data_IF_754817675875
#
_entry.id   IF_754817675875
#
_cell.length_a   1.000
_cell.length_b   1.000
_cell.length_c   1.000
_cell.angle_alpha   90.00
_cell.angle_beta   90.00
_cell.angle_gamma   90.00
#
_symmetry.space_group_name_H-M   'P 1'
#
loop_
_entity.id
_entity.type
_entity.pdbx_description
1 polymer ?
#
# COMPACT_ATOMS: atom_id res chain seq x y z
N UNK A 1 8.93 -2.77 -3.62
CA UNK A 1 9.05 -3.76 -4.29
C UNK A 1 8.03 -4.77 -4.18
N UNK A 2 7.46 -6.12 -4.19
CA UNK A 2 6.80 -6.97 -4.00
C UNK A 2 7.63 -7.82 -2.65
N UNK A 3 6.68 -8.71 -1.82
CA UNK A 3 7.54 -9.60 -0.97
C UNK A 3 8.88 -10.71 -1.20
N UNK A 4 8.39 -10.69 -3.16
CA UNK A 4 9.72 -11.86 -3.91
C UNK A 4 10.99 -10.33 -3.94
N UNK A 5 11.22 -9.06 -3.43
CA UNK A 5 12.25 -8.66 -3.33
C UNK A 5 12.53 -8.26 -4.62
N UNK A 6 11.78 -8.83 -5.78
CA UNK A 6 12.17 -8.91 -7.42
C UNK A 6 11.46 -7.83 -8.39
N UNK A 7 10.50 -7.61 -8.24
CA UNK A 7 9.48 -7.00 -9.26
C UNK A 7 8.57 -5.48 -8.06
N UNK A 8 7.87 -5.12 -9.03
CA UNK A 8 7.03 -4.31 -8.17
C UNK A 8 5.97 -5.40 -7.69
N UNK A 9 5.18 -4.79 -6.61
CA UNK A 9 3.89 -5.59 -6.41
C UNK A 9 2.89 -5.40 -7.81
N UNK A 10 2.72 -6.60 -7.79
CA UNK A 10 1.25 -6.89 -8.65
C UNK A 10 0.45 -7.89 -8.10
N UNK A 11 -1.04 -8.00 -8.37
CA UNK A 11 -2.29 -8.68 -8.22
C UNK A 11 -1.83 -10.13 -8.91
N UNK A 12 -1.72 -10.42 -10.16
CA UNK A 12 -1.10 -11.25 -11.38
C UNK A 12 0.44 -12.37 -10.98
N UNK A 13 0.99 -11.06 -9.66
CA UNK A 13 2.13 -12.01 -9.75
C UNK A 13 2.17 -12.95 -7.94
N UNK A 14 0.78 -12.41 -7.09
CA UNK A 14 0.83 -12.83 -6.30
C UNK A 14 1.77 -12.51 -4.66
N UNK A 15 2.22 -11.62 -5.06
CA UNK A 15 3.85 -10.83 -4.57
C UNK A 15 2.94 -9.43 -3.46
N UNK A 16 2.08 -9.42 -3.56
CA UNK A 16 1.35 -8.40 -2.77
C UNK A 16 0.89 -8.35 -0.99
N UNK A 17 0.77 -7.76 0.12
CA UNK A 17 0.36 -7.96 1.07
C UNK A 17 -1.11 -6.52 0.66
N UNK A 18 -2.36 -7.24 0.80
CA UNK A 18 -3.53 -6.13 0.25
C UNK A 18 -4.03 -5.82 1.89
N UNK A 19 -4.50 -5.08 1.86
CA UNK A 19 -5.11 -3.89 3.12
C UNK A 19 -6.45 -4.60 3.69
N UNK A 20 -7.05 -6.04 3.05
CA UNK A 20 -8.15 -6.82 3.21
C UNK A 20 -7.76 -8.23 3.47
N UNK A 21 -5.91 -8.17 3.76
CA UNK A 21 -5.79 -9.52 4.17
C UNK A 21 -5.70 -9.78 5.48
N UNK A 22 -5.97 -10.86 5.94
CA UNK A 22 -6.78 -11.39 7.65
C UNK A 22 -5.15 -11.38 8.20
N UNK A 23 -4.87 -11.27 9.69
CA UNK A 23 -3.46 -11.12 10.75
C UNK A 23 -2.81 -12.44 9.83
N UNK A 24 -3.05 -13.50 9.60
CA UNK A 24 -2.46 -14.67 9.41
C UNK A 24 -1.95 -14.68 8.24
N UNK A 25 -2.83 -14.09 7.21
CA UNK A 25 -2.21 -14.20 5.74
C UNK A 25 -0.85 -12.75 5.69
N UNK A 26 -1.22 -11.77 5.94
CA UNK A 26 -0.14 -11.01 6.31
C UNK A 26 1.32 -11.61 6.87
N UNK A 27 0.67 -12.23 8.01
CA UNK A 27 2.09 -13.40 8.88
C UNK A 27 3.01 -13.92 8.00
N UNK A 28 2.01 -15.00 7.17
CA UNK A 28 2.66 -15.56 5.90
C UNK A 28 3.36 -15.18 4.81
N UNK A 29 2.97 -14.18 4.39
CA UNK A 29 3.43 -13.08 3.70
C UNK A 29 4.89 -12.59 4.08
N UNK A 30 4.63 -12.14 5.22
CA UNK A 30 6.07 -11.60 6.19
C UNK A 30 7.15 -12.48 6.12
N UNK A 31 6.49 -13.28 6.42
CA UNK A 31 7.58 -14.76 7.24
C UNK A 31 8.37 -14.85 5.47
N UNK A 32 7.03 -15.09 4.53
CA UNK A 32 8.18 -15.53 3.04
C UNK A 32 8.76 -14.35 2.24
N UNK A 33 8.84 -13.26 2.86
CA UNK A 33 9.70 -12.22 2.38
C UNK A 33 10.74 -12.29 1.97
N UNK A 34 11.44 -12.34 0.85
CA UNK A 34 12.64 -12.01 0.49
C UNK A 34 13.67 -11.31 1.39
N UNK A 35 14.47 -11.87 1.84
CA UNK A 35 16.19 -11.27 2.99
C UNK A 35 17.17 -11.56 1.82
N UNK A 36 17.93 -11.36 2.41
CA UNK A 36 19.45 -11.61 2.07
C UNK A 36 20.09 -13.42 1.75
N UNK A 37 20.11 -13.53 0.78
CA UNK A 37 20.46 -15.21 0.27
C UNK A 37 21.63 -15.71 1.08
N UNK A 38 23.02 -14.60 1.06
CA UNK A 38 24.24 -14.93 1.90
C UNK A 38 24.06 -15.01 3.37
N UNK A 39 22.91 -15.05 3.98
CA UNK A 39 22.54 -14.83 5.32
C UNK A 39 22.55 -15.88 5.62
N UNK A 40 23.43 -16.90 5.85
CA UNK A 40 23.00 -18.42 6.36
C UNK A 40 22.35 -18.74 7.65
N UNK A 41 23.11 -18.21 8.48
CA UNK A 41 23.42 -18.40 10.05
C UNK A 41 23.39 -16.75 10.43
N UNK A 42 22.50 -16.72 11.71
CA UNK A 42 22.48 -15.14 12.41
C UNK A 42 23.74 -14.64 12.90
N UNK A 43 24.84 -15.45 12.52
CA UNK A 43 26.85 -15.07 12.98
C UNK A 43 26.83 -14.29 11.42
N UNK A 44 26.46 -14.32 10.56
CA UNK A 44 26.54 -13.95 9.44
C UNK A 44 26.45 -12.33 9.09
N UNK A 45 27.10 -11.46 8.50
CA UNK A 45 26.85 -10.03 8.14
C UNK A 45 25.51 -10.30 7.08
N UNK A 46 24.72 -9.51 7.41
CA UNK A 46 23.35 -9.36 6.52
C UNK A 46 23.24 -8.15 5.54
N UNK A 47 23.06 -8.17 4.42
CA UNK A 47 22.48 -7.06 3.52
C UNK A 47 21.22 -6.49 3.44
N UNK A 48 21.44 -5.20 3.72
CA UNK A 48 19.81 -3.97 3.61
C UNK A 48 19.81 -3.67 2.43
N UNK A 49 20.63 -3.68 1.70
CA UNK A 49 20.03 -2.80 0.26
C UNK A 49 19.78 -4.41 -0.43
N UNK A 50 18.15 -4.12 -1.57
CA UNK A 50 17.58 -5.21 -1.62
C UNK A 50 17.03 -6.06 -0.53
N UNK A 51 17.20 -5.72 0.05
CA UNK A 51 16.34 -6.51 1.38
C UNK A 51 15.03 -6.15 1.82
N UNK A 52 13.37 -6.86 1.57
CA UNK A 52 12.47 -6.19 1.43
C UNK A 52 11.92 -6.03 2.55
N UNK A 53 12.05 -6.47 3.25
CA UNK A 53 12.07 -6.58 4.88
C UNK A 53 12.25 -4.89 5.02
N UNK A 54 13.55 -4.80 4.74
CA UNK A 54 14.21 -3.22 5.51
C UNK A 54 13.28 -2.46 4.72
N UNK A 55 12.99 -2.61 3.23
CA UNK A 55 12.55 -1.45 2.64
C UNK A 55 11.35 -1.01 3.23
N UNK A 56 10.32 -2.63 3.88
CA UNK A 56 8.89 -2.01 4.14
C UNK A 56 9.17 -1.75 5.95
N UNK A 57 10.18 -1.43 6.22
CA UNK A 57 10.74 -1.29 7.65
C UNK A 57 10.50 0.11 7.12
N UNK A 58 11.48 0.76 6.66
CA UNK A 58 11.82 2.09 6.15
C UNK A 58 10.36 2.44 6.12
N UNK A 59 9.60 2.34 4.98
CA UNK A 59 8.25 2.75 5.15
C UNK A 59 7.21 3.17 5.97
N UNK A 60 7.36 1.84 6.65
CA UNK A 60 6.06 1.97 8.07
C UNK A 60 6.22 1.84 9.34
N UNK A 61 7.72 1.35 9.83
CA UNK A 61 8.42 1.61 10.64
C UNK A 61 8.50 3.02 11.85
N UNK A 62 8.00 3.70 12.46
CA UNK A 62 8.22 4.36 13.84
C UNK A 62 8.77 4.46 14.76
N UNK A 63 9.31 5.08 15.59
CA UNK A 63 9.91 5.05 17.04
C UNK A 63 9.18 4.08 17.96
N UNK A 64 7.91 4.80 18.01
CA UNK A 64 6.73 3.80 18.87
C UNK A 64 6.34 2.21 18.95
N UNK A 65 7.12 1.94 17.70
CA UNK A 65 7.00 0.20 16.93
C UNK A 65 8.23 -0.14 17.99
N UNK A 66 9.48 0.50 18.05
CA UNK A 66 10.16 -0.22 18.79
C UNK A 66 10.05 -0.19 20.64
N UNK A 67 9.28 0.98 21.11
CA UNK A 67 9.43 0.72 22.53
C UNK A 67 8.15 -0.44 22.69
N UNK A 68 7.36 0.02 21.73
CA UNK A 68 6.19 -1.86 22.27
C UNK A 68 6.59 -3.19 21.56
N UNK A 69 7.76 -3.32 20.44
CA UNK A 69 7.25 -4.26 19.82
C UNK A 69 8.87 -4.61 19.79
N UNK A 70 10.01 -4.32 20.23
CA UNK A 70 11.42 -4.67 19.90
C UNK A 70 12.18 -3.59 20.81
N UNK A 71 12.13 -3.38 21.97
CA UNK A 71 12.51 -2.15 22.81
C UNK A 71 14.66 -2.11 23.65
N UNK A 72 14.72 -3.67 22.89
CA UNK A 72 16.82 -3.96 22.45
C UNK A 72 17.19 -2.90 21.50
N UNK A 73 16.12 -2.08 20.85
CA UNK A 73 16.63 -1.34 20.16
C UNK A 73 16.18 -0.20 20.07
N UNK A 74 16.95 1.30 19.67
CA UNK A 74 16.62 2.64 19.89
C UNK A 74 15.49 2.80 18.61
N UNK A 75 15.82 2.48 17.26
CA UNK A 75 15.33 3.04 16.43
C UNK A 75 15.77 1.95 15.05
N UNK A 76 15.35 2.10 14.10
CA UNK A 76 15.75 1.10 13.00
C UNK A 76 17.66 0.93 12.11
N UNK A 77 17.98 2.06 12.33
CA UNK A 77 19.17 2.12 12.54
C UNK A 77 20.44 1.34 12.78
N UNK A 78 20.25 1.43 14.37
CA UNK A 78 20.60 0.45 15.29
C UNK A 78 20.40 -0.67 14.65
N UNK A 79 19.41 -1.18 14.81
CA UNK A 79 18.47 -2.37 13.93
C UNK A 79 19.42 -3.17 12.84
N UNK A 80 19.37 -1.89 11.75
CA UNK A 80 20.24 -2.26 10.72
C UNK A 80 22.43 -2.09 10.82
N UNK A 81 22.71 -1.73 11.49
CA UNK A 81 23.31 -1.62 11.68
C UNK A 81 23.71 -3.27 12.57
N UNK A 82 23.12 -3.57 12.82
CA UNK A 82 23.64 -5.25 14.16
C UNK A 82 22.78 -6.17 13.21
N UNK A 83 22.06 -5.90 11.98
CA UNK A 83 22.40 -6.98 11.21
C UNK A 83 23.19 -7.11 9.99
N UNK A 84 23.55 -5.57 9.71
CA UNK A 84 24.73 -5.45 8.53
C UNK A 84 26.46 -6.79 9.12
N UNK A 85 25.75 -6.19 10.80
CA UNK A 85 27.55 -6.68 11.68
C UNK A 85 27.53 -8.40 11.85
N UNK A 86 25.96 -8.83 11.36
CA UNK A 86 25.62 -10.42 12.07
C UNK A 86 25.38 -10.24 13.81
N UNK A 87 24.96 -11.29 13.78
CA UNK A 87 23.96 -11.52 15.58
C UNK A 87 22.63 -11.64 15.21
N UNK A 88 22.10 -10.94 13.85
CA UNK A 88 20.47 -10.74 13.99
C UNK A 88 19.90 -11.89 13.01
N UNK A 89 19.22 -12.62 13.21
CA UNK A 89 18.75 -13.81 12.18
C UNK A 89 17.64 -13.04 11.51
N UNK A 90 16.80 -13.00 10.89
CA UNK A 90 15.91 -12.57 9.44
C UNK A 90 14.44 -12.82 9.93
N UNK A 91 14.21 -14.13 11.38
CA UNK A 91 13.10 -14.02 11.98
C UNK A 91 12.65 -13.19 12.89
N UNK A 92 13.85 -12.26 13.15
CA UNK A 92 13.61 -11.93 13.97
C UNK A 92 13.05 -10.58 13.52
N UNK A 93 13.42 -10.36 12.85
CA UNK A 93 13.51 -9.03 11.89
C UNK A 93 11.94 -8.91 10.94
N UNK A 94 11.66 -9.89 10.71
CA UNK A 94 10.18 -10.85 10.08
C UNK A 94 9.01 -10.32 11.12
N UNK A 95 9.67 -11.05 12.24
CA UNK A 95 8.73 -10.95 13.16
C UNK A 95 8.37 -9.45 13.80
N UNK A 96 9.39 -8.83 13.66
CA UNK A 96 9.28 -6.86 13.94
C UNK A 96 8.38 -6.32 12.95
N UNK A 97 9.20 -6.61 11.43
CA UNK A 97 8.30 -5.46 10.76
C UNK A 97 6.61 -6.54 10.67
N UNK A 98 6.18 -7.90 11.19
CA UNK A 98 5.13 -8.47 10.82
C UNK A 98 4.25 -7.50 12.20
N UNK A 99 4.58 -7.15 13.43
CA UNK A 99 3.90 -6.26 14.22
C UNK A 99 3.53 -4.77 13.78
N UNK A 100 5.00 -4.34 13.34
CA UNK A 100 4.81 -3.44 12.78
C UNK A 100 3.34 -3.31 11.46
N UNK A 101 3.14 -4.26 10.81
CA UNK A 101 2.07 -3.77 9.68
C UNK A 101 0.65 -4.47 10.20
N UNK A 102 0.86 -5.30 11.51
CA UNK A 102 -0.11 -5.38 12.39
C UNK A 102 -0.83 -4.26 12.74
N UNK A 103 -0.06 -3.59 13.75
CA UNK A 103 -0.49 -2.04 14.24
C UNK A 103 -0.76 -1.36 13.36
N UNK A 104 -0.48 -1.29 11.74
CA UNK A 104 -1.15 -0.43 11.03
C UNK A 104 -2.39 -0.83 10.46
N UNK A 105 -2.46 -2.35 10.03
CA UNK A 105 -3.50 -2.88 9.18
C UNK A 105 -5.31 -2.86 10.34
N UNK A 106 -4.57 -3.14 11.56
CA UNK A 106 -5.86 -3.53 12.07
C UNK A 106 -7.09 -2.42 12.24
N UNK A 107 -6.75 -1.21 12.18
CA UNK A 107 -7.80 -0.39 12.32
C UNK A 107 -8.60 0.02 10.89
N UNK A 108 -7.47 -0.32 9.98
CA UNK A 108 -8.38 -0.77 8.49
C UNK A 108 -9.30 -1.53 8.43
N UNK A 109 -8.66 -2.89 8.84
CA UNK A 109 -9.45 -4.17 8.76
C UNK A 109 -11.05 -4.19 9.42
N UNK A 110 -10.98 -3.34 11.01
CA UNK A 110 -11.86 -3.32 11.42
C UNK A 110 -13.30 -1.95 11.02
N UNK A 111 -11.84 -1.11 10.28
CA UNK A 111 -13.23 -0.20 9.65
C UNK A 111 -13.89 -0.65 8.16
N UNK A 112 -13.44 -1.51 7.37
CA UNK A 112 -13.63 -2.51 6.55
C UNK A 112 -14.72 -3.49 6.99
N UNK A 113 -14.98 -4.49 8.04
CA UNK A 113 -15.75 -4.93 8.50
C UNK A 113 -16.70 -4.05 9.40
N UNK A 114 -17.00 -2.88 9.70
CA UNK A 114 -17.90 -1.90 9.91
C UNK A 114 -18.57 -1.78 8.54
N UNK A 115 -17.90 -1.37 7.52
CA UNK A 115 -18.55 -0.51 6.03
C UNK A 115 -19.10 -2.52 5.40
N UNK A 116 -18.50 -2.99 5.89
CA UNK A 116 -19.18 -4.64 5.21
C UNK A 116 -20.65 -5.02 5.69
N UNK A 117 -20.76 -4.55 6.95
CA UNK A 117 -22.06 -4.02 7.38
C UNK A 117 -23.28 -3.61 7.19
N UNK A 118 -22.63 -2.74 6.13
CA UNK A 118 -23.32 -1.43 5.72
C UNK A 118 -23.38 -1.12 4.65
N UNK A 119 -23.22 -2.10 4.15
CA UNK A 119 -23.55 -1.76 2.11
C UNK A 119 -24.68 -1.03 1.63
N UNK A 120 -25.66 -0.58 1.90
CA UNK A 120 -26.45 0.18 1.58
C UNK A 120 -26.16 1.66 1.56
N UNK A 121 -25.40 2.03 2.83
CA UNK A 121 -24.94 3.28 2.81
C UNK A 121 -23.63 3.40 1.92
N UNK A 122 -22.57 2.33 1.79
CA UNK A 122 -21.48 2.42 0.61
C UNK A 122 -22.06 2.82 -0.79
N UNK A 123 -23.39 1.97 -0.45
CA UNK A 123 -23.34 2.22 -2.40
C UNK A 123 -24.32 3.70 -2.34
N UNK A 124 -24.95 4.33 -1.59
CA UNK A 124 -25.05 5.77 -1.68
C UNK A 124 -24.18 6.70 -1.70
N UNK A 125 -22.96 6.52 -1.18
CA UNK A 125 -21.85 7.14 -0.81
C UNK A 125 -21.17 7.43 -2.24
N UNK A 126 -21.11 5.59 -2.90
CA UNK A 126 -20.50 5.83 -4.07
C UNK A 126 -21.59 6.54 -5.23
N UNK A 127 -23.01 5.88 -5.21
CA UNK A 127 -23.65 6.94 -6.49
C UNK A 127 -23.35 8.70 -5.68
N UNK A 128 -23.41 8.83 -4.94
CA UNK A 128 -23.69 10.66 -4.47
C UNK A 128 -21.74 10.83 -5.45
N UNK A 129 -21.09 10.27 -5.06
CA UNK A 129 -19.82 10.52 -5.65
C UNK A 129 -19.43 10.43 -6.89
N UNK A 130 -20.33 9.74 -7.88
CA UNK A 130 -20.41 9.42 -9.50
C UNK A 130 -20.82 10.52 -9.96
N UNK A 131 -22.59 10.56 -9.15
CA UNK A 131 -22.70 12.12 -9.66
C UNK A 131 -21.99 13.66 -9.45
N UNK A 132 -21.24 13.50 -8.18
CA UNK A 132 -20.40 14.68 -8.78
C UNK A 132 -19.29 14.67 -9.40
N UNK A 133 -18.31 13.66 -9.46
CA UNK A 133 -17.62 13.31 -10.26
C UNK A 133 -17.73 13.52 -11.69
N UNK A 134 -19.51 13.17 -12.21
CA UNK A 134 -19.73 13.01 -13.59
C UNK A 134 -20.07 14.42 -13.70
N UNK A 135 -20.79 15.23 -12.95
CA UNK A 135 -21.36 16.52 -13.32
C UNK A 135 -19.77 17.76 -13.73
N UNK A 136 -18.72 16.99 -12.54
CA UNK A 136 -16.88 18.18 -13.00
C UNK A 136 -16.70 17.64 -14.28
N UNK A 137 -16.61 16.27 -14.45
CA UNK A 137 -16.37 15.90 -15.86
C UNK A 137 -16.98 16.21 -17.27
N UNK A 138 -18.50 16.54 -17.25
CA UNK A 138 -19.48 17.46 -17.90
C UNK A 138 -18.68 18.46 -18.50
N UNK A 139 -18.67 19.10 -16.95
CA UNK A 139 -18.47 20.89 -17.48
C UNK A 139 -17.18 20.92 -18.01
N UNK A 140 -16.04 19.80 -17.62
CA UNK A 140 -14.51 20.13 -18.27
C UNK A 140 -14.91 19.56 -19.77
N UNK A 141 -15.81 19.11 -20.17
CA UNK A 141 -16.02 18.11 -21.70
C UNK A 141 -16.41 19.08 -22.38
N UNK A 142 -16.99 20.05 -21.66
CA UNK A 142 -18.23 20.55 -22.51
C UNK A 142 -17.21 22.01 -22.58
N UNK A 143 -16.43 22.63 -21.65
CA UNK A 143 -15.00 23.70 -21.90
C UNK A 143 -14.01 22.91 -22.90
N UNK A 144 -14.05 21.70 -23.47
CA UNK A 144 -12.85 21.73 -23.91
C UNK A 144 -13.22 21.57 -25.15
N UNK A 145 -14.91 20.85 -25.61
CA UNK A 145 -15.47 20.65 -26.58
C UNK A 145 -15.67 22.24 -27.30
N UNK A 146 -15.72 23.04 -26.72
CA UNK A 146 -15.96 24.29 -27.24
C UNK A 146 -14.89 24.94 -27.53
N UNK A 147 -13.98 24.78 -26.65
CA UNK A 147 -12.62 25.29 -27.15
C UNK A 147 -12.24 24.70 -28.39
N UNK A 148 -12.83 23.14 -28.53
CA UNK A 148 -11.86 22.58 -29.98
C UNK A 148 -13.19 23.13 -31.40
N UNK A 149 -13.75 23.98 -31.26
CA UNK A 149 -15.49 24.21 -31.74
C UNK A 149 -15.93 22.54 -32.49
N UNK A 150 -16.07 21.67 -31.27
CA UNK A 150 -16.01 20.09 -31.88
C UNK A 150 -18.05 20.00 -31.17
N UNK A 151 -18.23 21.08 -30.04
CA UNK A 151 -19.70 20.75 -29.78
C UNK A 151 -21.48 21.19 -30.61
N UNK A 152 -21.03 20.36 -31.65
CA UNK A 152 -22.03 20.57 -32.89
C UNK A 152 -23.94 20.39 -32.62
N UNK A 153 -23.51 19.31 -31.40
CA UNK A 153 -25.25 19.16 -30.97
C UNK A 153 -25.23 19.91 -29.76
N UNK A 154 -24.69 20.67 -29.24
CA UNK A 154 -25.04 21.77 -27.93
C UNK A 154 -25.93 22.89 -28.79
N UNK A 155 -27.30 22.84 -28.79
CA UNK A 155 -28.15 23.56 -29.16
C UNK A 155 -27.94 25.29 -29.77
N UNK A 156 -28.31 25.32 -31.28
CA UNK A 156 -27.93 26.66 -31.80
C UNK A 156 -26.88 26.49 -32.81
N UNK A 157 -25.95 26.41 -32.44
CA UNK A 157 -25.10 26.39 -33.21
C UNK A 157 -25.41 25.98 -34.94
N UNK A 158 -25.94 24.61 -35.21
CA UNK A 158 -25.36 24.40 -36.14
C UNK A 158 -26.29 24.65 -37.63
N UNK A 159 -27.77 24.86 -36.64
CA UNK A 159 -28.81 25.54 -37.60
C UNK A 159 -28.76 26.81 -38.13
N UNK A 160 -27.82 27.33 -37.10
CA UNK A 160 -27.75 29.22 -37.97
C UNK A 160 -26.79 29.25 -38.80
N UNK A 161 -25.93 28.49 -39.00
CA UNK A 161 -24.54 28.29 -39.51
C UNK A 161 -25.08 27.94 -40.83
N UNK A 162 -25.96 26.98 -41.60
CA UNK A 162 -26.40 27.03 -42.73
C UNK A 162 -28.02 27.17 -42.84
N UNK A 163 -28.24 28.13 -42.50
CA UNK A 163 -29.58 29.26 -42.96
C UNK A 163 -28.77 30.62 -43.53
#
# INVERSE_FOLDING_TARGET
>A
PGIDGKAKMSKSLGNCIYLSDEADEVKKKVMSMYTDPNHIRVEDPGQIEGNSVFTYLDAFCRPEHFEQFLPDYKNLDELKEHYSRGGLGDVKVKKFLNNVLQSELTPIRERRKMWESRIPDVLDILKAGSEAAQKKAAATLHDVRSAMKINYFDADGLENDYK
#
